data_IF_805866839910
#
_entry.id   IF_805866839910
#
_cell.length_a   1.000
_cell.length_b   1.000
_cell.length_c   1.000
_cell.angle_alpha   90.00
_cell.angle_beta   90.00
_cell.angle_gamma   90.00
#
_symmetry.space_group_name_H-M   'P 1'
#
loop_
_entity.id
_entity.type
_entity.pdbx_description
1 polymer ?
#
# COMPACT_ATOMS: atom_id res chain seq x y z
N UNK A 1 -21.06 9.20 -5.76
CA UNK A 1 -20.75 7.72 -5.49
C UNK A 1 -20.38 7.01 -6.70
N UNK A 2 -18.95 6.47 -6.59
CA UNK A 2 -18.12 6.17 -7.91
C UNK A 2 -17.27 5.33 -7.31
N UNK A 3 -17.16 4.39 -7.75
CA UNK A 3 -16.31 2.69 -7.59
C UNK A 3 -15.24 2.48 -8.92
N UNK A 4 -13.88 2.60 -8.45
CA UNK A 4 -13.01 2.73 -9.43
C UNK A 4 -12.21 0.96 -9.35
N UNK A 5 -11.92 0.79 -10.24
CA UNK A 5 -11.39 -0.90 -10.37
C UNK A 5 -10.09 -0.83 -11.25
N UNK A 6 -8.94 -1.05 -10.95
CA UNK A 6 -8.18 -1.08 -11.52
C UNK A 6 -7.53 -2.56 -11.84
N UNK A 7 -6.95 -2.81 -12.92
CA UNK A 7 -6.76 -4.07 -13.54
C UNK A 7 -6.09 -4.67 -12.48
N UNK A 8 -5.62 -6.15 -12.01
CA UNK A 8 -5.29 -6.60 -10.83
C UNK A 8 -3.37 -6.81 -10.81
N UNK A 9 -3.05 -6.60 -12.32
CA UNK A 9 -1.44 -6.32 -12.88
C UNK A 9 -0.79 -5.53 -13.35
N UNK A 10 -1.26 -4.26 -12.94
CA UNK A 10 -1.75 -2.80 -13.06
C UNK A 10 -0.03 -2.04 -12.49
N UNK A 11 0.70 -2.81 -11.48
CA UNK A 11 1.80 -2.43 -10.31
C UNK A 11 2.52 -3.51 -11.27
N UNK A 12 3.04 -4.56 -12.10
CA UNK A 12 3.37 -5.24 -12.17
C UNK A 12 4.63 -4.75 -13.86
N UNK A 13 3.08 -3.72 -14.55
CA UNK A 13 3.76 -3.07 -16.34
C UNK A 13 2.20 -2.79 -17.08
N UNK A 14 2.56 -3.07 -18.23
CA UNK A 14 1.04 -2.96 -18.81
C UNK A 14 0.28 -3.37 -18.35
N UNK A 15 -1.43 -3.63 -18.11
CA UNK A 15 -2.50 -4.71 -17.96
C UNK A 15 -2.75 -5.85 -18.99
N UNK A 16 -2.74 -6.77 -18.57
CA UNK A 16 -3.17 -7.76 -19.49
C UNK A 16 -4.36 -7.87 -20.10
N UNK A 17 -5.18 -7.95 -21.34
CA UNK A 17 -6.60 -8.15 -21.48
C UNK A 17 -7.53 -8.91 -20.71
N UNK A 18 -7.37 -9.90 -20.34
CA UNK A 18 -8.13 -10.79 -19.24
C UNK A 18 -7.95 -10.24 -17.92
N UNK A 19 -7.09 -8.94 -17.03
CA UNK A 19 -6.97 -8.62 -16.16
C UNK A 19 -7.92 -7.19 -16.28
N UNK A 20 -7.81 -6.74 -17.67
CA UNK A 20 -8.74 -5.38 -17.67
C UNK A 20 -10.35 -5.80 -17.92
N UNK A 21 -10.48 -6.77 -18.32
CA UNK A 21 -12.07 -7.93 -18.76
C UNK A 21 -12.56 -7.52 -17.37
N UNK A 22 -11.39 -8.58 -15.96
CA UNK A 22 -12.08 -8.69 -14.87
C UNK A 22 -12.40 -7.01 -14.11
N UNK A 23 -11.62 -6.18 -14.29
CA UNK A 23 -11.67 -4.90 -13.99
C UNK A 23 -12.90 -4.38 -14.45
N UNK A 24 -13.05 -4.52 -15.30
CA UNK A 24 -14.89 -4.27 -15.91
C UNK A 24 -15.67 -5.06 -15.89
N UNK A 25 -15.55 -6.44 -15.74
CA UNK A 25 -16.25 -6.59 -15.18
C UNK A 25 -16.84 -6.76 -13.75
N UNK A 26 -15.96 -6.11 -12.31
CA UNK A 26 -16.29 -6.44 -11.46
C UNK A 26 -17.38 -4.81 -10.79
N UNK A 27 -16.89 -4.07 -12.07
CA UNK A 27 -18.09 -2.91 -11.94
C UNK A 27 -19.67 -3.43 -12.18
N UNK A 28 -19.75 -4.00 -13.33
CA UNK A 28 -20.35 -4.60 -14.00
C UNK A 28 -21.87 -5.46 -12.52
N UNK A 29 -20.84 -6.56 -11.84
CA UNK A 29 -21.28 -7.24 -11.23
C UNK A 29 -21.99 -6.04 -9.78
N UNK A 30 -21.40 -5.64 -9.09
CA UNK A 30 -21.30 -4.42 -8.07
C UNK A 30 -22.77 -3.32 -8.73
N UNK A 31 -23.09 -3.55 -10.24
CA UNK A 31 -24.06 -2.69 -10.89
C UNK A 31 -25.47 -3.11 -10.53
N UNK A 32 -25.19 -4.72 -11.32
CA UNK A 32 -26.01 -6.07 -11.89
C UNK A 32 -26.83 -6.74 -10.52
N UNK A 33 -25.97 -7.26 -10.12
CA UNK A 33 -26.08 -8.43 -8.90
C UNK A 33 -25.99 -7.38 -7.77
N UNK A 34 -24.82 -6.90 -6.91
CA UNK A 34 -24.86 -6.42 -5.91
C UNK A 34 -25.85 -5.18 -5.52
N UNK A 35 -26.62 -4.70 -6.68
CA UNK A 35 -27.68 -3.88 -6.80
C UNK A 35 -27.07 -2.29 -6.15
N UNK A 36 -25.72 -2.00 -5.76
CA UNK A 36 -25.27 -0.78 -5.36
C UNK A 36 -25.64 0.54 -5.70
N UNK A 37 -26.47 0.46 -7.14
CA UNK A 37 -27.15 1.94 -7.61
C UNK A 37 -28.31 1.71 -7.07
N UNK A 38 -28.60 1.25 -6.79
CA UNK A 38 -30.76 1.22 -6.28
C UNK A 38 -30.97 2.18 -5.33
N UNK A 39 -30.32 2.86 -4.49
CA UNK A 39 -30.09 3.50 -3.63
C UNK A 39 -28.91 4.68 -3.73
N UNK A 40 -30.38 6.12 -4.08
CA UNK A 40 -29.17 7.09 -4.53
C UNK A 40 -28.92 7.88 -2.78
N UNK A 41 -27.29 8.18 -2.79
CA UNK A 41 -27.09 8.51 -1.57
C UNK A 41 -26.85 7.61 -0.33
N UNK A 42 -26.41 6.67 -0.36
CA UNK A 42 -26.55 5.27 0.61
C UNK A 42 -25.91 5.87 1.84
N UNK A 43 -25.14 6.98 1.81
CA UNK A 43 -24.44 7.21 3.31
C UNK A 43 -25.36 8.87 3.64
N UNK A 44 -26.36 9.00 3.14
CA UNK A 44 -26.95 10.45 3.21
C UNK A 44 -27.43 10.46 4.95
N UNK A 45 -27.59 11.43 4.92
CA UNK A 45 -27.88 11.36 6.45
C UNK A 45 -26.70 10.88 7.79
N UNK A 46 -26.16 10.54 8.06
CA UNK A 46 -24.59 9.23 8.52
C UNK A 46 -23.88 10.72 9.28
N UNK A 47 -24.19 10.91 9.48
CA UNK A 47 -22.71 11.89 10.85
C UNK A 47 -21.79 11.70 10.91
N UNK A 48 -21.28 11.04 10.79
CA UNK A 48 -20.04 10.60 10.55
C UNK A 48 -19.05 10.84 9.16
N UNK A 49 -20.15 10.68 8.43
CA UNK A 49 -19.81 10.85 6.57
C UNK A 49 -20.06 12.34 6.52
N UNK A 50 -21.54 13.01 6.34
CA UNK A 50 -20.98 14.19 6.51
C UNK A 50 -20.38 15.17 7.22
N UNK A 51 -20.31 14.90 8.65
CA UNK A 51 -18.78 15.47 9.18
C UNK A 51 -17.50 15.47 8.39
N UNK A 52 -17.31 14.11 7.68
CA UNK A 52 -16.31 14.15 7.28
C UNK A 52 -15.90 14.84 6.16
N UNK A 53 -17.57 14.86 5.10
CA UNK A 53 -17.17 15.15 3.83
C UNK A 53 -17.08 17.10 3.74
N UNK A 54 -18.07 17.71 4.75
CA UNK A 54 -17.36 18.65 5.45
C UNK A 54 -16.26 19.18 5.59
N UNK A 55 -15.59 18.40 6.63
CA UNK A 55 -13.85 18.67 6.91
C UNK A 55 -13.05 18.62 5.54
N UNK A 56 -13.68 17.59 4.63
CA UNK A 56 -12.76 17.44 3.54
C UNK A 56 -12.68 18.81 2.65
N UNK A 57 -13.98 18.81 2.46
CA UNK A 57 -14.46 20.08 1.49
C UNK A 57 -13.68 21.39 1.73
N UNK A 58 -13.90 21.98 3.59
CA UNK A 58 -12.67 22.78 4.22
C UNK A 58 -11.14 22.59 3.90
N UNK A 59 -11.03 21.31 4.47
CA UNK A 59 -9.67 21.32 3.81
C UNK A 59 -8.89 21.40 2.42
N UNK A 60 -9.81 20.90 1.55
CA UNK A 60 -9.70 20.93 -0.01
C UNK A 60 -10.08 22.76 0.00
N UNK A 61 -10.63 23.49 0.40
CA UNK A 61 -10.92 25.00 0.02
C UNK A 61 -10.03 25.58 0.54
N UNK A 62 -9.12 25.68 1.61
CA UNK A 62 -7.87 26.21 2.28
C UNK A 62 -6.83 25.85 1.00
N UNK A 63 -6.85 24.63 0.89
CA UNK A 63 -5.65 24.20 -0.09
C UNK A 63 -5.39 24.99 -1.77
N UNK A 64 -6.72 25.20 -2.23
CA UNK A 64 -7.41 25.92 -3.36
C UNK A 64 -7.14 27.52 -2.88
N UNK A 65 -7.01 27.85 -2.26
CA UNK A 65 -7.01 29.29 -1.78
C UNK A 65 -5.65 29.77 -1.99
N UNK A 66 -4.31 29.11 -1.54
CA UNK A 66 -2.97 29.06 -0.89
C UNK A 66 -3.05 28.76 -2.29
N UNK A 67 -3.44 27.95 -3.42
CA UNK A 67 -2.54 27.81 -4.96
C UNK A 67 -3.10 29.20 -5.47
N UNK A 68 -4.24 29.88 -5.37
CA UNK A 68 -4.61 30.79 -6.09
C UNK A 68 -3.86 31.89 -5.61
N UNK A 69 -3.12 31.91 -4.38
CA UNK A 69 -2.59 33.39 -3.83
C UNK A 69 -1.03 32.67 -4.60
N UNK A 70 -0.30 31.46 -4.80
CA UNK A 70 0.79 31.23 -5.54
C UNK A 70 0.96 31.67 -7.38
N UNK A 71 -0.53 32.28 -7.35
CA UNK A 71 -0.63 32.19 -9.13
C UNK A 71 -1.22 31.10 -9.62
N UNK A 72 -2.11 30.22 -8.71
CA UNK A 72 -2.93 29.10 -9.50
C UNK A 72 -2.08 27.98 -9.74
N UNK A 73 -3.23 26.86 -10.32
CA UNK A 73 -2.77 25.60 -9.92
C UNK A 73 -1.58 25.14 -11.14
N UNK A 74 -1.43 25.83 -12.58
CA UNK A 74 -1.18 25.59 -13.53
C UNK A 74 0.10 25.66 -13.66
N UNK A 75 0.68 27.35 -12.38
CA UNK A 75 1.90 28.23 -12.26
C UNK A 75 2.62 27.20 -11.10
N UNK A 76 1.51 26.79 -10.00
CA UNK A 76 2.26 25.83 -8.86
C UNK A 76 3.34 24.88 -9.13
N UNK A 77 2.50 24.09 -10.87
CA UNK A 77 2.84 23.02 -11.30
C UNK A 77 4.16 23.15 -12.25
N UNK A 78 4.12 24.03 -12.65
CA UNK A 78 5.04 24.73 -13.66
C UNK A 78 6.80 25.04 -12.95
N UNK A 79 6.73 25.56 -11.92
CA UNK A 79 7.37 26.63 -10.79
C UNK A 79 7.75 25.07 -9.02
N UNK A 80 6.87 23.80 -9.68
CA UNK A 80 7.43 22.71 -8.59
C UNK A 80 6.80 22.96 -7.33
N UNK A 81 6.29 23.61 -7.00
CA UNK A 81 5.40 23.81 -5.30
C UNK A 81 4.50 23.56 -5.53
N UNK A 82 3.54 22.48 -6.27
CA UNK A 82 2.54 21.55 -5.82
C UNK A 82 3.37 20.04 -5.49
N UNK A 83 4.48 19.69 -6.84
CA UNK A 83 5.38 18.64 -6.69
C UNK A 83 5.82 18.46 -4.94
N UNK A 84 6.42 19.75 -4.34
CA UNK A 84 6.81 19.56 -3.07
C UNK A 84 5.73 19.42 -1.78
N UNK A 85 5.09 19.97 -2.15
CA UNK A 85 3.42 18.90 -1.10
C UNK A 85 2.91 17.50 -1.00
N UNK A 86 3.09 17.41 -2.23
CA UNK A 86 2.85 16.05 -2.83
C UNK A 86 4.00 15.09 -2.23
N UNK A 87 5.43 15.50 -2.55
CA UNK A 87 6.46 14.74 -2.07
C UNK A 87 6.41 14.69 -0.19
N UNK A 88 6.51 15.91 -0.09
CA UNK A 88 6.46 16.47 1.83
C UNK A 88 5.27 15.39 2.38
N UNK A 89 4.40 15.02 2.39
CA UNK A 89 2.81 14.09 2.41
C UNK A 89 3.48 12.52 2.21
N UNK A 90 3.79 12.14 0.74
CA UNK A 90 4.53 11.54 0.63
C UNK A 90 5.73 10.89 1.34
N UNK A 91 6.55 11.78 1.99
CA UNK A 91 7.59 10.91 2.76
C UNK A 91 7.06 11.01 4.23
N UNK A 92 5.99 11.46 4.81
CA UNK A 92 5.37 10.99 5.70
C UNK A 92 5.07 9.69 5.78
N UNK A 93 4.10 9.26 4.91
CA UNK A 93 3.33 7.81 4.00
C UNK A 93 4.72 6.92 3.97
N UNK A 94 5.73 7.28 3.54
CA UNK A 94 6.57 6.26 3.39
C UNK A 94 7.34 6.05 5.25
N UNK A 95 7.52 6.51 6.18
CA UNK A 95 7.61 6.56 7.03
C UNK A 95 7.05 5.73 8.23
N UNK A 96 5.39 6.25 7.63
CA UNK A 96 4.64 5.41 8.48
C UNK A 96 4.28 3.98 7.95
N UNK A 97 4.44 4.03 6.58
CA UNK A 97 4.62 2.45 6.44
C UNK A 97 5.51 1.53 6.63
N UNK A 98 7.06 2.13 6.77
CA UNK A 98 8.39 1.57 7.14
C UNK A 98 8.33 0.76 8.51
N UNK A 99 7.67 2.11 9.40
CA UNK A 99 7.49 1.64 10.83
C UNK A 99 6.42 0.70 11.35
N UNK A 100 5.75 0.77 9.97
CA UNK A 100 4.45 -0.67 10.69
C UNK A 100 3.21 0.58 11.36
N UNK A 101 3.21 1.77 11.09
CA UNK A 101 2.05 2.55 11.69
C UNK A 101 0.80 2.46 10.53
N UNK A 102 1.43 2.30 9.27
CA UNK A 102 0.51 2.02 8.14
C UNK A 102 0.77 0.94 7.64
N UNK A 103 -0.28 -0.13 7.78
CA UNK A 103 -0.35 -1.30 7.46
C UNK A 103 -0.72 -1.66 6.03
N UNK A 104 -0.47 -2.26 5.66
CA UNK A 104 -0.53 -2.74 4.17
C UNK A 104 -0.28 -4.09 3.91
N UNK A 105 -1.84 -4.62 3.97
CA UNK A 105 -1.80 -6.27 4.05
C UNK A 105 -1.22 -7.05 2.71
N UNK A 106 -0.47 -8.23 2.91
CA UNK A 106 0.11 -8.80 1.70
C UNK A 106 1.74 -8.38 1.62
N UNK A 107 2.01 -6.53 2.29
CA UNK A 107 3.04 -6.24 1.78
C UNK A 107 4.11 -5.91 3.34
N UNK A 108 3.54 -5.02 3.89
CA UNK A 108 4.35 -5.08 5.64
C UNK A 108 3.68 -5.77 6.46
N UNK A 109 2.62 -6.18 6.64
CA UNK A 109 1.12 -7.44 7.49
C UNK A 109 1.00 -8.12 6.47
N UNK A 110 1.17 -9.43 7.22
CA UNK A 110 0.38 -10.42 6.73
C UNK A 110 1.02 -11.06 5.42
N UNK A 111 2.93 -10.75 5.12
CA UNK A 111 3.09 -11.07 3.85
C UNK A 111 3.29 -12.57 3.66
N UNK A 112 2.56 -13.20 2.86
CA UNK A 112 3.05 -14.46 2.37
C UNK A 112 4.27 -14.78 1.81
N UNK A 113 4.59 -16.28 0.92
CA UNK A 113 5.67 -16.52 0.87
C UNK A 113 6.10 -15.55 -0.68
N UNK A 114 7.23 -15.71 -0.84
CA UNK A 114 7.82 -14.91 -2.43
C UNK A 114 7.07 -15.57 -3.27
N UNK A 115 6.57 -15.21 -4.00
CA UNK A 115 5.51 -15.59 -5.44
C UNK A 115 6.88 -15.94 -6.62
N UNK A 116 6.82 -16.61 -7.32
CA UNK A 116 7.20 -16.39 -8.38
C UNK A 116 7.63 -15.69 -9.54
N UNK A 117 6.29 -15.09 -9.84
CA UNK A 117 5.74 -13.91 -10.46
C UNK A 117 6.80 -12.16 -9.75
N UNK A 118 7.07 -12.45 -8.15
CA UNK A 118 8.14 -11.63 -7.35
C UNK A 118 9.14 -11.77 -7.77
N UNK A 119 9.59 -12.90 -8.62
CA UNK A 119 10.63 -12.95 -9.17
C UNK A 119 11.60 -12.22 -10.35
N UNK A 120 10.31 -12.23 -11.13
CA UNK A 120 10.74 -11.77 -12.63
C UNK A 120 10.25 -10.43 -12.93
N UNK A 121 9.32 -9.80 -11.86
CA UNK A 121 8.46 -8.34 -12.54
C UNK A 121 10.06 -7.57 -12.16
N UNK A 122 9.97 -6.45 -13.64
CA UNK A 122 10.99 -6.14 -13.48
C UNK A 122 10.49 -4.38 -12.62
N UNK A 123 11.37 -3.86 -11.44
CA UNK A 123 11.17 -3.01 -10.86
C UNK A 123 10.24 -1.39 -11.89
N UNK A 124 9.29 -1.38 -11.33
CA UNK A 124 8.46 -0.46 -11.86
C UNK A 124 9.15 1.04 -11.35
N UNK A 125 9.94 1.09 -12.36
CA UNK A 125 10.61 1.92 -12.84
C UNK A 125 9.49 2.89 -13.75
N UNK A 126 8.44 3.75 -13.04
CA UNK A 126 7.86 4.67 -13.89
C UNK A 126 8.64 5.85 -13.88
N UNK A 127 9.39 6.31 -15.02
CA UNK A 127 10.31 7.11 -15.24
C UNK A 127 9.57 8.42 -14.93
N UNK A 128 10.04 9.32 -14.41
CA UNK A 128 9.43 10.78 -13.77
C UNK A 128 9.95 11.67 -15.06
N UNK A 129 9.54 11.43 -16.14
CA UNK A 129 10.57 12.58 -17.50
C UNK A 129 10.74 14.01 -17.28
N UNK A 130 10.06 14.79 -16.01
CA UNK A 130 10.30 15.83 -16.03
C UNK A 130 10.89 16.68 -14.50
N UNK A 131 11.92 17.06 -14.27
CA UNK A 131 12.18 17.98 -13.23
C UNK A 131 10.58 18.44 -12.80
N UNK A 132 10.16 18.41 -11.13
CA UNK A 132 8.97 18.99 -11.00
C UNK A 132 7.46 18.38 -11.56
N UNK A 133 7.50 17.23 -11.83
CA UNK A 133 6.56 16.33 -12.18
C UNK A 133 5.94 15.42 -10.69
N UNK A 134 4.93 15.27 -10.97
CA UNK A 134 3.95 14.38 -10.13
C UNK A 134 4.65 12.72 -10.06
N UNK A 135 5.15 12.30 -9.43
CA UNK A 135 5.25 10.48 -9.52
C UNK A 135 4.72 9.99 -8.97
N UNK A 136 4.01 9.03 -9.53
CA UNK A 136 3.23 8.20 -8.70
C UNK A 136 3.81 7.13 -7.11
N UNK A 137 2.93 7.17 -5.91
CA UNK A 137 3.60 7.27 -5.14
C UNK A 137 3.43 5.26 -4.71
N UNK A 138 4.51 4.45 -5.08
CA UNK A 138 4.43 3.35 -5.03
C UNK A 138 5.19 3.02 -3.12
N UNK A 139 3.96 2.48 -2.34
CA UNK A 139 4.15 2.97 -1.37
C UNK A 139 5.02 1.11 -0.91
N UNK A 140 4.39 0.19 -1.58
CA UNK A 140 4.87 -1.25 -1.54
C UNK A 140 6.60 -1.19 -2.26
N UNK A 141 7.09 -0.89 -2.93
CA UNK A 141 8.38 -0.76 -3.92
C UNK A 141 9.08 -0.95 -2.70
N UNK A 142 9.51 -0.51 -1.63
CA UNK A 142 10.81 -0.58 -0.64
C UNK A 142 10.86 -2.08 0.31
N UNK A 143 9.40 -3.00 0.13
CA UNK A 143 9.47 -3.88 0.63
C UNK A 143 9.57 -4.78 -0.74
N UNK A 144 8.78 -4.66 -1.87
CA UNK A 144 9.09 -5.34 -3.18
C UNK A 144 10.84 -5.76 -3.44
N UNK A 145 11.53 -4.50 -2.62
CA UNK A 145 12.65 -4.78 -3.48
C UNK A 145 13.64 -5.59 -2.07
N UNK A 146 13.06 -5.10 -0.72
CA UNK A 146 13.87 -6.23 -0.06
C UNK A 146 13.52 -7.81 -0.48
N UNK A 147 12.25 -7.94 -0.91
CA UNK A 147 11.48 -9.25 -1.34
C UNK A 147 12.28 -9.68 -2.31
N UNK A 148 12.67 -9.09 -3.47
CA UNK A 148 13.32 -9.40 -4.74
C UNK A 148 14.82 -9.33 -4.10
N UNK A 149 15.30 -8.69 -3.29
CA UNK A 149 16.96 -9.02 -3.42
C UNK A 149 16.62 -10.46 -1.94
N UNK A 150 15.82 -10.78 -1.22
CA UNK A 150 15.82 -12.15 -0.61
C UNK A 150 15.55 -13.50 -1.60
N UNK A 151 14.76 -13.26 -2.51
CA UNK A 151 14.31 -14.17 -3.12
C UNK A 151 15.92 -14.55 -4.03
N UNK A 152 16.63 -13.78 -4.69
CA UNK A 152 18.15 -13.64 -5.30
C UNK A 152 18.75 -14.55 -4.32
N UNK A 153 18.77 -14.44 -3.51
CA UNK A 153 19.97 -14.68 -2.12
C UNK A 153 19.66 -16.66 -2.23
N UNK A 154 21.01 -17.16 -1.83
CA UNK A 154 20.81 -18.82 -2.02
C UNK A 154 20.29 -19.45 -0.77
N UNK A 155 19.82 -18.85 -0.09
CA UNK A 155 19.50 -19.45 1.51
C UNK A 155 18.42 -17.90 1.75
N UNK A 156 17.47 -18.28 2.12
CA UNK A 156 16.38 -17.58 2.13
C UNK A 156 15.37 -18.44 3.32
N UNK A 157 16.13 -18.95 3.96
CA UNK A 157 15.29 -19.94 5.41
C UNK A 157 16.07 -19.59 6.60
N UNK A 158 14.91 -19.20 7.36
CA UNK A 158 15.12 -18.32 8.82
C UNK A 158 14.36 -19.51 10.19
N UNK A 159 15.04 -19.81 10.87
CA UNK A 159 14.27 -19.94 12.04
C UNK A 159 13.88 -19.53 13.60
N UNK A 160 12.74 -18.92 14.08
CA UNK A 160 12.66 -18.42 14.94
C UNK A 160 12.38 -19.63 16.38
N UNK A 161 13.44 -19.76 16.95
CA UNK A 161 13.12 -20.51 18.20
C UNK A 161 12.67 -19.81 19.35
N UNK A 162 11.13 -20.53 20.07
CA UNK A 162 11.23 -19.68 21.10
C UNK A 162 11.47 -20.68 22.57
N UNK A 163 12.03 -19.96 23.44
CA UNK A 163 12.89 -20.27 24.66
C UNK A 163 11.98 -19.71 25.70
N UNK A 164 11.11 -20.57 26.40
CA UNK A 164 10.79 -20.32 27.83
C UNK A 164 9.09 -20.58 27.82
N UNK A 165 8.28 -19.61 28.57
CA UNK A 165 6.54 -19.90 28.74
C UNK A 165 5.90 -19.41 27.31
N UNK A 166 5.32 -20.35 26.75
CA UNK A 166 4.82 -20.23 25.74
C UNK A 166 3.50 -18.76 25.78
N UNK A 167 3.09 -18.44 26.40
CA UNK A 167 2.19 -17.50 27.19
C UNK A 167 3.08 -16.13 27.10
N UNK A 168 4.82 -15.89 27.80
CA UNK A 168 5.60 -14.65 27.45
C UNK A 168 6.05 -14.84 26.03
N UNK A 169 6.23 -15.65 25.08
CA UNK A 169 7.36 -15.67 24.23
C UNK A 169 6.53 -15.25 22.77
N UNK A 170 5.32 -16.10 22.73
CA UNK A 170 4.29 -16.26 21.61
C UNK A 170 4.53 -14.05 20.86
N UNK A 171 4.11 -13.23 21.58
CA UNK A 171 3.93 -12.50 21.20
C UNK A 171 5.35 -11.80 20.35
N UNK A 172 6.41 -12.30 20.58
CA UNK A 172 7.39 -11.94 20.79
C UNK A 172 8.35 -13.06 19.30
N UNK A 173 7.49 -14.09 19.38
CA UNK A 173 7.87 -14.86 18.04
C UNK A 173 6.64 -14.37 16.83
N UNK A 174 5.66 -14.44 16.90
CA UNK A 174 4.86 -13.96 15.96
C UNK A 174 5.26 -12.76 15.72
N UNK A 175 6.01 -11.74 16.35
CA UNK A 175 6.43 -10.18 15.42
C UNK A 175 7.71 -10.33 14.73
N UNK A 176 8.97 -11.43 15.26
CA UNK A 176 10.06 -12.38 14.68
C UNK A 176 9.88 -12.73 13.33
N UNK A 177 8.66 -13.85 13.28
CA UNK A 177 8.33 -14.52 11.84
C UNK A 177 7.52 -13.50 11.10
N UNK A 178 6.84 -12.30 11.70
CA UNK A 178 6.12 -11.63 10.49
C UNK A 178 6.88 -10.79 9.92
N UNK A 179 8.27 -10.21 10.50
CA UNK A 179 9.39 -9.28 9.99
C UNK A 179 10.04 -10.10 9.43
N UNK A 180 10.62 -11.65 9.37
CA UNK A 180 11.16 -12.28 8.41
C UNK A 180 9.86 -12.12 7.19
N UNK A 181 8.89 -12.87 7.85
CA UNK A 181 8.13 -13.05 6.46
C UNK A 181 7.91 -11.74 5.49
N UNK A 182 8.05 -10.56 5.79
CA UNK A 182 8.01 -9.15 5.45
C UNK A 182 9.16 -8.78 4.67
N UNK A 183 10.56 -9.38 4.78
CA UNK A 183 11.56 -9.31 4.15
C UNK A 183 11.87 -10.49 2.84
N UNK A 184 11.04 -11.41 3.02
CA UNK A 184 10.80 -12.41 1.93
C UNK A 184 11.54 -13.70 2.48
N UNK A 185 11.73 -13.97 4.15
CA UNK A 185 12.41 -15.02 4.04
C UNK A 185 11.19 -16.47 4.41
N UNK A 186 11.80 -17.44 3.95
CA UNK A 186 10.66 -18.78 4.51
C UNK A 186 11.36 -18.94 5.59
N UNK A 187 10.14 -18.54 6.96
CA UNK A 187 10.46 -18.63 8.49
C UNK A 187 9.93 -20.49 8.96
N UNK A 188 10.45 -21.01 9.42
CA UNK A 188 10.18 -22.05 10.45
C UNK A 188 10.28 -21.48 11.89
N UNK A 189 8.89 -22.20 12.63
CA UNK A 189 9.35 -21.82 13.95
C UNK A 189 8.93 -22.88 15.11
N UNK A 190 10.06 -23.09 16.05
CA UNK A 190 10.10 -24.09 16.74
C UNK A 190 10.00 -23.58 18.15
N UNK A 191 9.99 -24.50 19.12
CA UNK A 191 9.27 -24.00 20.52
C UNK A 191 7.56 -24.21 20.66
N UNK A 192 7.55 -24.05 22.30
CA UNK A 192 8.50 -23.53 23.01
C UNK A 192 9.46 -24.72 23.64
N UNK A 193 10.64 -24.40 23.20
CA UNK A 193 11.99 -25.25 24.43
C UNK A 193 12.29 -24.63 25.43
N UNK A 194 12.16 -25.43 26.69
CA UNK A 194 12.02 -25.11 27.98
C UNK A 194 13.32 -24.68 28.58
N UNK A 195 13.83 -23.31 29.08
CA UNK A 195 14.92 -22.76 29.72
C UNK A 195 16.17 -24.50 30.00
N UNK A 196 16.97 -24.37 29.96
CA UNK A 196 17.98 -24.89 30.09
C UNK A 196 18.31 -24.63 31.75
N UNK A 197 18.20 -25.16 32.46
CA UNK A 197 18.40 -24.37 33.93
C UNK A 197 20.02 -24.16 34.33
#
# INVERSE_FOLDING_TARGET
QAVHVNAFDAPTGAPSEGAEHLARNTQHLLRHESHLGHVVDPAGGSYAIEGLTERLARAAWSVFQELEHLGGAARSLKDGGWAERVEASAAERRVAVAERKRGLIGVNRYAGPVRPAEREAPPAEREGTAAGSLRPLAEAAPFEALRRRAAAAPTRRAVVLGVGEVRAIKPRMDFAREALEVGGFEVEVLGPVASAA
#
